data_IF_932813225410
#
_entry.id   IF_932813225410
#
_cell.length_a   1.000
_cell.length_b   1.000
_cell.length_c   1.000
_cell.angle_alpha   90.00
_cell.angle_beta   90.00
_cell.angle_gamma   90.00
#
_symmetry.space_group_name_H-M   'P 1'
#
loop_
_entity.id
_entity.type
_entity.pdbx_description
1 polymer ?
#
# COMPACT_ATOMS: atom_id res chain seq x y z
N UNK A 1 -20.30 4.63 26.60
CA UNK A 1 -19.27 5.55 25.29
C UNK A 1 -20.40 5.61 24.43
N UNK A 2 -19.89 6.55 23.90
CA UNK A 2 -20.75 7.42 23.18
C UNK A 2 -20.62 6.53 21.71
N UNK A 3 -20.84 5.44 20.76
CA UNK A 3 -20.84 5.64 19.25
C UNK A 3 -20.54 6.68 18.68
N UNK A 4 -19.10 6.57 18.14
CA UNK A 4 -18.84 7.78 17.02
C UNK A 4 -19.29 6.78 15.85
N UNK A 5 -20.53 7.33 14.98
CA UNK A 5 -20.55 6.92 14.09
C UNK A 5 -19.45 7.58 13.24
N UNK A 6 -18.77 6.96 12.11
CA UNK A 6 -17.56 7.58 11.26
C UNK A 6 -18.28 8.62 10.08
N UNK A 7 -18.35 9.12 9.84
CA UNK A 7 -19.21 10.35 8.70
C UNK A 7 -18.51 10.14 7.93
N UNK A 8 -18.99 9.23 6.42
CA UNK A 8 -18.44 9.78 5.39
C UNK A 8 -18.56 10.78 4.28
N UNK A 9 -17.33 11.53 4.18
CA UNK A 9 -17.50 12.23 3.11
C UNK A 9 -18.08 11.94 2.12
N UNK A 10 -18.76 12.88 1.46
CA UNK A 10 -19.28 13.08 0.21
C UNK A 10 -18.31 12.12 -1.16
N UNK A 11 -18.82 11.62 -2.44
CA UNK A 11 -17.78 11.10 -3.37
C UNK A 11 -16.95 11.77 -3.74
N UNK A 12 -17.12 13.17 -4.08
CA UNK A 12 -15.81 13.57 -4.51
C UNK A 12 -15.04 13.81 -3.74
N UNK A 13 -15.13 14.22 -2.35
CA UNK A 13 -14.13 14.84 -1.45
C UNK A 13 -13.16 13.44 -1.39
N UNK A 14 -14.25 11.98 -1.28
CA UNK A 14 -13.18 11.12 -1.31
C UNK A 14 -12.02 10.73 -2.12
N UNK A 15 -12.31 11.18 -3.60
CA UNK A 15 -11.66 11.22 -4.65
C UNK A 15 -10.55 12.27 -4.53
N UNK A 16 -10.56 13.50 -3.84
CA UNK A 16 -9.45 14.19 -3.67
C UNK A 16 -8.39 13.64 -3.23
N UNK A 17 -7.17 14.61 -3.98
CA UNK A 17 -5.60 14.04 -3.49
C UNK A 17 -5.93 14.28 -2.14
N UNK A 18 -5.55 13.61 -1.18
CA UNK A 18 -4.77 14.15 -0.15
C UNK A 18 -3.12 14.46 0.05
N UNK A 19 -2.81 15.92 1.13
CA UNK A 19 -1.63 16.28 1.17
C UNK A 19 -0.38 15.12 1.47
N UNK A 20 0.46 15.15 0.58
CA UNK A 20 1.98 14.72 0.59
C UNK A 20 2.06 14.61 2.66
N UNK A 21 1.77 13.16 2.87
CA UNK A 21 1.91 12.92 3.85
C UNK A 21 3.29 12.51 4.46
N UNK A 22 4.36 12.91 5.47
CA UNK A 22 5.82 13.12 6.04
C UNK A 22 5.85 11.37 6.43
N UNK A 23 6.62 11.34 6.65
CA UNK A 23 7.04 9.65 6.99
C UNK A 23 8.23 10.37 8.27
N UNK A 24 7.99 9.18 9.29
CA UNK A 24 8.64 9.86 10.99
C UNK A 24 7.87 9.19 12.10
N UNK A 25 8.55 9.79 13.33
CA UNK A 25 7.91 9.33 14.82
C UNK A 25 6.34 9.97 15.06
N UNK A 26 6.84 11.47 14.21
CA UNK A 26 5.70 12.51 15.00
C UNK A 26 3.89 12.40 14.61
N UNK A 27 3.02 12.61 15.44
CA UNK A 27 1.81 12.66 15.44
C UNK A 27 1.94 14.24 13.97
N UNK A 28 1.65 14.15 12.84
CA UNK A 28 1.77 15.26 12.34
C UNK A 28 0.10 16.36 12.59
N UNK A 29 -0.22 17.28 11.78
CA UNK A 29 -1.15 17.93 12.52
C UNK A 29 -2.24 17.21 11.55
N UNK A 30 -3.43 17.72 11.88
CA UNK A 30 -4.58 17.28 11.56
C UNK A 30 -5.01 17.96 10.35
N UNK A 31 -5.31 16.80 9.15
CA UNK A 31 -5.98 17.38 7.76
C UNK A 31 -6.77 18.23 8.42
N UNK A 32 -7.63 19.18 6.94
CA UNK A 32 -8.76 20.04 6.62
C UNK A 32 -10.44 19.03 7.69
N UNK A 33 -10.10 17.49 7.19
CA UNK A 33 -10.94 16.59 7.27
C UNK A 33 -10.55 16.28 8.71
N UNK A 34 -9.72 16.60 9.64
CA UNK A 34 -9.95 16.02 10.93
C UNK A 34 -9.30 14.64 11.32
N UNK A 35 -8.54 13.97 9.94
CA UNK A 35 -8.02 13.20 10.40
C UNK A 35 -6.61 13.51 10.48
N UNK A 36 -5.34 12.44 10.95
CA UNK A 36 -3.92 13.05 10.95
C UNK A 36 -3.52 11.93 9.84
N UNK A 37 -2.31 12.72 8.99
CA UNK A 37 -2.13 11.95 8.20
C UNK A 37 -0.48 12.10 7.93
N UNK A 38 0.51 11.07 7.89
CA UNK A 38 1.57 10.95 8.25
C UNK A 38 2.45 11.09 9.32
N UNK A 39 3.53 11.03 9.52
CA UNK A 39 4.28 10.89 10.56
C UNK A 39 4.11 9.11 10.88
N UNK A 40 3.47 8.94 12.20
CA UNK A 40 3.35 7.99 12.81
C UNK A 40 2.03 6.91 12.58
N UNK A 41 1.21 7.82 11.73
CA UNK A 41 0.04 6.76 11.29
C UNK A 41 0.33 6.64 9.31
N UNK A 42 1.41 5.87 9.55
CA UNK A 42 1.96 5.26 8.30
C UNK A 42 1.67 3.95 8.38
N UNK A 43 1.88 3.67 7.15
CA UNK A 43 1.80 1.57 7.07
C UNK A 43 2.94 1.41 7.40
N UNK A 44 4.09 2.37 7.17
CA UNK A 44 5.90 2.01 7.97
C UNK A 44 5.92 1.46 9.34
N UNK A 45 4.78 2.75 9.99
CA UNK A 45 4.67 2.60 11.37
C UNK A 45 4.14 1.68 11.86
N UNK A 46 3.92 0.49 10.92
CA UNK A 46 2.79 -0.47 11.99
C UNK A 46 3.51 -1.62 12.35
N UNK A 47 4.99 -2.24 11.67
CA UNK A 47 5.63 -3.71 12.29
C UNK A 47 6.95 -2.72 13.36
N UNK A 48 6.89 -1.58 13.32
CA UNK A 48 7.44 -1.03 14.28
C UNK A 48 6.94 -0.94 15.81
N UNK A 49 5.89 -0.43 15.65
CA UNK A 49 4.89 -0.29 16.47
C UNK A 49 4.42 -1.59 17.36
N UNK A 50 4.36 -2.78 16.39
CA UNK A 50 4.02 -4.56 17.01
C UNK A 50 5.44 -4.80 17.45
N UNK A 51 6.57 -4.69 16.84
CA UNK A 51 7.77 -4.57 17.31
C UNK A 51 7.75 -4.22 18.78
N UNK A 52 7.28 -3.42 18.87
CA UNK A 52 7.21 -2.72 20.55
C UNK A 52 6.36 -3.39 21.31
N UNK A 53 5.32 -3.54 21.31
CA UNK A 53 4.02 -4.35 21.50
C UNK A 53 4.65 -5.73 22.06
N UNK A 54 5.17 -6.47 21.18
CA UNK A 54 5.76 -7.50 21.49
C UNK A 54 6.78 -7.18 22.31
N UNK A 55 7.70 -6.19 22.64
CA UNK A 55 8.72 -6.11 24.57
C UNK A 55 10.06 -6.05 22.80
N UNK A 56 10.34 -5.95 21.80
CA UNK A 56 11.00 -6.79 21.57
C UNK A 56 11.75 -5.07 20.40
N UNK A 57 11.37 -3.82 20.30
CA UNK A 57 11.28 -2.65 19.68
C UNK A 57 12.38 -2.53 18.66
N UNK A 58 11.96 -2.80 17.64
CA UNK A 58 13.11 -2.25 16.16
C UNK A 58 13.47 -1.15 15.45
N UNK A 59 13.83 -0.22 15.60
CA UNK A 59 14.78 0.78 14.77
C UNK A 59 14.56 0.53 13.64
N UNK A 60 14.40 1.62 12.39
CA UNK A 60 14.23 1.44 11.18
C UNK A 60 15.36 2.58 10.94
N UNK A 61 15.53 3.03 9.68
CA UNK A 61 15.94 4.07 8.77
C UNK A 61 15.20 5.33 8.97
N UNK A 62 13.96 5.00 9.13
CA UNK A 62 12.46 6.07 9.06
C UNK A 62 12.28 6.34 10.76
N UNK A 63 11.73 5.18 11.52
CA UNK A 63 11.21 5.17 12.55
C UNK A 63 12.32 4.96 13.70
N UNK A 64 12.78 5.85 14.48
CA UNK A 64 13.57 5.68 16.04
C UNK A 64 13.19 5.52 17.10
N UNK A 65 11.39 5.66 16.96
CA UNK A 65 11.19 5.25 18.63
C UNK A 65 9.86 4.84 18.28
N UNK A 66 9.95 3.02 18.12
CA UNK A 66 9.36 1.79 18.35
C UNK A 66 8.17 2.23 19.28
N UNK A 67 8.65 2.17 20.33
CA UNK A 67 7.52 2.84 21.38
C UNK A 67 6.80 4.07 21.30
N UNK A 68 7.57 5.34 20.96
CA UNK A 68 6.18 6.44 20.72
C UNK A 68 5.26 6.10 19.53
N UNK A 69 5.89 5.27 18.55
CA UNK A 69 4.66 4.48 17.58
C UNK A 69 3.76 3.94 18.07
N UNK A 70 3.96 2.58 18.97
CA UNK A 70 3.03 1.73 19.74
C UNK A 70 2.29 2.41 20.05
N UNK A 71 2.65 3.60 21.60
CA UNK A 71 1.59 4.69 21.77
C UNK A 71 0.77 5.30 21.15
N UNK A 72 1.37 6.03 20.02
CA UNK A 72 0.56 6.71 19.32
C UNK A 72 -0.87 5.99 18.47
N UNK A 73 -0.22 4.72 17.81
CA UNK A 73 -1.35 3.76 17.18
C UNK A 73 -2.06 2.69 17.83
N UNK A 74 -1.99 2.96 19.51
CA UNK A 74 -2.50 2.42 20.54
C UNK A 74 -3.01 0.98 20.68
N UNK A 75 -1.37 0.84 20.27
CA UNK A 75 -1.26 -1.27 20.71
C UNK A 75 -1.00 -1.89 22.00
N UNK A 76 -1.59 -2.37 22.37
CA UNK A 76 -1.73 -2.89 23.83
C UNK A 76 0.11 -3.93 23.84
N UNK A 77 0.21 -3.94 24.99
CA UNK A 77 1.93 -5.07 25.15
C UNK A 77 0.76 -6.26 24.51
N UNK A 78 1.60 -7.51 23.98
CA UNK A 78 1.37 -8.35 23.96
C UNK A 78 1.95 -9.76 23.90
N UNK A 79 1.78 -10.83 24.07
CA UNK A 79 3.46 -12.11 23.47
C UNK A 79 3.17 -12.63 22.21
N UNK A 80 1.69 -12.09 21.20
CA UNK A 80 1.70 -13.03 20.24
C UNK A 80 1.15 -11.72 19.26
N UNK A 81 0.88 -11.60 18.21
CA UNK A 81 0.39 -10.22 17.36
C UNK A 81 0.55 -11.06 15.91
N UNK A 82 -0.61 -11.06 15.71
CA UNK A 82 -1.43 -11.35 14.22
C UNK A 82 -1.48 -9.97 13.71
N UNK A 83 -0.54 -9.46 12.11
CA UNK A 83 -0.71 -8.75 11.53
C UNK A 83 -1.95 -9.41 9.89
N UNK A 84 -2.68 -8.88 9.76
CA UNK A 84 -3.74 -9.36 8.79
C UNK A 84 -3.50 -7.90 7.86
N UNK A 85 -2.83 -8.07 6.62
CA UNK A 85 -3.38 -7.24 5.71
C UNK A 85 -3.90 -8.12 4.60
N UNK A 86 -4.85 -7.62 4.37
CA UNK A 86 -6.24 -7.20 3.32
C UNK A 86 -5.62 -6.46 1.97
N UNK A 87 -5.38 -7.10 0.70
CA UNK A 87 -4.87 -6.09 -0.28
C UNK A 87 -6.08 -5.03 -0.77
N UNK A 88 -6.18 -4.14 -1.50
CA UNK A 88 -7.35 -3.48 -1.90
C UNK A 88 -8.23 -3.56 -1.09
N UNK A 89 -8.24 -2.66 0.64
CA UNK A 89 -9.45 -2.90 1.45
C UNK A 89 -9.31 -1.16 1.95
N UNK A 90 -9.23 -0.57 1.29
CA UNK A 90 -9.33 0.76 1.67
C UNK A 90 -10.28 1.43 2.92
N UNK A 91 -9.43 2.20 3.95
CA UNK A 91 -10.53 2.71 5.12
C UNK A 91 -12.15 2.64 4.41
N UNK A 92 -12.28 4.02 3.49
CA UNK A 92 -13.63 4.37 3.28
C UNK A 92 -14.06 3.43 2.31
N UNK A 93 -13.28 2.29 1.33
CA UNK A 93 -14.29 1.04 1.05
C UNK A 93 -15.24 0.52 2.15
N UNK A 94 -14.15 0.21 3.13
CA UNK A 94 -15.08 -0.49 4.45
C UNK A 94 -16.00 0.64 4.86
N UNK A 95 -16.12 1.54 5.22
CA UNK A 95 -16.72 2.73 5.79
C UNK A 95 -18.00 2.85 4.89
N UNK A 96 -18.07 3.12 3.78
CA UNK A 96 -19.11 3.04 2.77
C UNK A 96 -19.57 1.73 2.97
N UNK A 97 -19.13 0.65 2.75
CA UNK A 97 -19.79 -1.19 3.04
C UNK A 97 -19.87 -1.69 3.96
N UNK A 98 -19.36 -1.07 5.36
CA UNK A 98 -20.04 -1.29 6.77
C UNK A 98 -21.28 -2.18 6.52
N UNK A 99 -22.26 -2.15 6.28
CA UNK A 99 -23.74 -3.19 6.03
C UNK A 99 -22.64 -4.52 5.70
N UNK A 100 -22.42 -4.99 5.19
CA UNK A 100 -21.73 -6.04 4.68
C UNK A 100 -20.89 -6.59 5.75
N UNK A 101 -19.68 -5.99 6.57
CA UNK A 101 -19.08 -6.43 7.32
C UNK A 101 -19.30 -6.33 8.64
N UNK A 102 -20.02 -6.96 9.14
CA UNK A 102 -20.66 -7.00 10.57
C UNK A 102 -19.59 -6.98 11.69
N UNK A 103 -18.30 -7.52 11.62
CA UNK A 103 -17.05 -7.60 12.84
C UNK A 103 -16.64 -6.59 12.08
N UNK A 104 -15.81 -6.24 10.93
CA UNK A 104 -14.94 -5.42 10.42
C UNK A 104 -15.53 -3.87 10.62
N UNK A 105 -17.02 -3.15 11.14
CA UNK A 105 -18.04 -2.19 11.49
C UNK A 105 -17.58 -2.64 13.07
N UNK A 106 -18.07 -3.42 13.69
CA UNK A 106 -17.96 -3.62 15.20
C UNK A 106 -16.40 -2.91 15.46
N UNK A 107 -15.25 -3.92 15.02
CA UNK A 107 -14.17 -2.80 15.39
C UNK A 107 -13.90 -1.24 15.35
N UNK A 108 -14.26 -0.69 13.68
CA UNK A 108 -14.55 0.82 13.41
C UNK A 108 -15.35 1.65 14.86
N UNK A 109 -16.46 0.74 15.39
CA UNK A 109 -17.19 1.75 16.29
C UNK A 109 -16.34 2.11 17.75
N UNK A 110 -14.78 1.26 17.51
CA UNK A 110 -14.20 1.58 18.81
C UNK A 110 -13.30 2.68 18.51
N UNK A 111 -13.18 3.58 19.39
CA UNK A 111 -12.27 4.96 19.30
C UNK A 111 -10.95 4.90 18.94
N UNK A 112 -10.01 3.89 18.81
CA UNK A 112 -8.82 3.56 19.15
C UNK A 112 -9.00 3.37 17.08
N UNK A 113 -9.88 2.84 16.69
CA UNK A 113 -9.93 2.54 15.13
C UNK A 113 -11.07 3.09 14.62
N UNK A 114 -11.62 4.29 14.74
CA UNK A 114 -12.03 5.09 14.14
C UNK A 114 -11.30 6.25 13.59
N UNK A 115 -10.63 5.97 12.80
CA UNK A 115 -9.58 6.90 11.91
C UNK A 115 -8.72 5.93 10.67
N UNK A 116 -8.51 6.79 9.52
CA UNK A 116 -7.31 5.80 8.87
C UNK A 116 -6.16 6.43 9.10
N UNK A 117 -5.41 5.47 8.94
CA UNK A 117 -3.77 5.46 8.25
C UNK A 117 -3.54 5.68 7.29
N UNK A 118 -2.35 6.79 6.72
CA UNK A 118 -1.55 6.37 5.12
C UNK A 118 -0.90 5.41 4.68
N UNK A 119 -1.43 5.03 3.35
CA UNK A 119 0.16 3.99 2.75
C UNK A 119 0.66 5.35 2.23
N UNK A 120 2.22 4.54 1.12
CA UNK A 120 2.85 4.91 0.36
C UNK A 120 2.49 5.41 -0.45
N UNK A 121 3.46 6.28 -1.21
CA UNK A 121 3.22 6.99 -2.75
C UNK A 121 4.18 5.65 -3.42
N UNK A 122 3.46 5.60 -4.98
CA UNK A 122 2.33 5.28 -5.11
C UNK A 122 1.64 4.28 -4.48
N UNK A 123 0.46 4.52 -4.27
CA UNK A 123 -0.33 3.71 -3.33
C UNK A 123 -0.95 2.51 -4.18
N UNK A 124 0.73 1.55 -4.04
CA UNK A 124 0.34 -0.14 -4.77
C UNK A 124 1.06 -0.68 -4.07
N UNK A 125 0.57 -1.86 -4.10
CA UNK A 125 1.14 -3.31 -3.43
C UNK A 125 2.51 -3.82 -3.60
N UNK A 126 3.17 -3.21 -4.71
CA UNK A 126 4.69 -3.75 -4.47
C UNK A 126 5.36 -2.37 -3.27
N UNK A 127 5.11 -1.15 -3.88
CA UNK A 127 5.41 -0.13 -2.76
C UNK A 127 5.25 -0.10 -0.94
N UNK A 128 4.37 -0.28 -1.18
CA UNK A 128 3.74 -0.45 0.01
C UNK A 128 3.85 -1.54 0.73
N UNK A 129 3.96 -2.79 0.55
CA UNK A 129 4.69 -4.16 0.78
C UNK A 129 6.43 -3.93 1.09
N UNK A 130 7.06 -3.24 0.32
CA UNK A 130 8.22 -2.98 0.79
C UNK A 130 8.14 -1.99 1.84
N UNK A 131 6.94 -0.78 1.99
CA UNK A 131 7.31 0.32 2.92
C UNK A 131 7.29 -0.45 4.20
N UNK A 132 5.97 -1.25 4.41
CA UNK A 132 5.55 -2.02 5.46
C UNK A 132 6.64 -3.04 6.13
N UNK A 133 6.97 -3.93 5.10
CA UNK A 133 8.22 -5.20 5.68
C UNK A 133 9.25 -4.46 5.96
N UNK A 134 9.65 -3.17 5.56
CA UNK A 134 10.96 -2.66 5.88
C UNK A 134 11.06 -1.59 7.05
N UNK A 135 9.69 -0.88 7.51
CA UNK A 135 9.21 -0.15 7.63
C UNK A 135 9.74 1.20 7.72
N UNK A 136 10.10 1.53 6.42
CA UNK A 136 10.82 2.69 5.74
C UNK A 136 9.35 3.12 4.82
N UNK A 137 10.36 3.89 3.67
CA UNK A 137 9.68 4.75 2.36
C UNK A 137 9.68 4.11 1.25
N UNK A 138 9.34 4.19 0.24
CA UNK A 138 9.80 4.20 -1.33
C UNK A 138 11.56 4.97 -1.92
N UNK A 139 11.30 5.82 -1.33
CA UNK A 139 12.92 6.20 -1.60
C UNK A 139 14.08 5.34 -0.99
N UNK A 140 13.85 4.74 0.53
CA UNK A 140 14.83 3.84 0.49
C UNK A 140 14.76 2.31 -0.09
N UNK A 141 13.39 2.00 -0.29
CA UNK A 141 13.12 0.12 -0.43
C UNK A 141 13.57 0.14 -2.20
N UNK A 142 14.18 1.24 -2.89
CA UNK A 142 14.01 1.31 -4.26
C UNK A 142 12.55 0.47 -4.66
N UNK A 143 11.99 0.26 -4.42
CA UNK A 143 10.62 -0.25 -5.35
C UNK A 143 9.67 0.84 -5.25
N UNK A 144 9.89 1.78 -6.21
CA UNK A 144 8.93 3.44 -6.50
C UNK A 144 7.81 3.10 -7.56
N UNK A 145 7.62 2.17 -7.95
CA UNK A 145 6.58 1.81 -8.63
C UNK A 145 6.23 0.24 -9.40
N UNK A 146 4.53 -0.07 -9.87
CA UNK A 146 4.35 -1.41 -9.80
C UNK A 146 5.19 -2.04 -11.29
N UNK A 147 5.51 -0.41 -11.99
CA UNK A 147 6.30 -0.75 -13.17
C UNK A 147 7.76 0.64 -12.82
N UNK A 148 8.71 0.53 -12.97
CA UNK A 148 9.88 0.81 -12.83
C UNK A 148 11.10 0.94 -14.14
N UNK A 149 12.08 1.85 -13.91
CA UNK A 149 13.01 1.47 -14.94
C UNK A 149 13.74 0.76 -14.04
N UNK A 150 14.77 -0.24 -14.76
CA UNK A 150 15.91 -0.56 -14.25
C UNK A 150 17.15 -0.11 -14.32
N UNK A 151 17.82 0.87 -13.89
CA UNK A 151 18.96 1.60 -14.81
C UNK A 151 20.39 1.01 -15.46
N UNK A 152 20.37 -0.29 -14.28
CA UNK A 152 21.20 -0.93 -16.02
C UNK A 152 21.30 -1.53 -16.95
N UNK A 153 19.91 -2.00 -17.37
CA UNK A 153 19.60 -2.38 -18.36
C UNK A 153 18.81 -2.09 -19.23
N UNK A 154 18.60 -0.34 -18.39
CA UNK A 154 17.64 0.55 -19.36
C UNK A 154 16.40 -0.04 -20.25
N UNK A 155 15.73 -0.62 -18.81
CA UNK A 155 14.57 -1.19 -19.68
C UNK A 155 13.64 -1.20 -18.22
N UNK A 156 12.46 -0.59 -18.72
CA UNK A 156 11.14 -0.73 -17.88
C UNK A 156 11.50 -2.58 -17.28
N UNK A 157 11.45 -2.81 -15.64
CA UNK A 157 10.93 -3.59 -14.90
C UNK A 157 8.86 -3.74 -14.50
N UNK A 158 8.76 -4.79 -14.50
CA UNK A 158 7.22 -5.08 -13.54
C UNK A 158 8.12 -6.05 -12.45
N UNK A 159 7.78 -5.01 -11.01
CA UNK A 159 8.51 -5.52 -9.76
C UNK A 159 7.36 -6.53 -9.08
N UNK A 160 6.23 -6.71 -9.62
CA UNK A 160 5.36 -7.92 -8.96
C UNK A 160 6.02 -9.31 -9.11
N UNK A 161 6.37 -9.37 -10.40
CA UNK A 161 6.95 -10.77 -11.25
C UNK A 161 8.15 -10.59 -10.55
N UNK A 162 8.98 -9.64 -10.65
CA UNK A 162 10.56 -9.18 -11.03
C UNK A 162 10.96 -9.42 -12.21
N UNK A 163 10.12 -9.17 -13.03
CA UNK A 163 10.87 -9.32 -14.44
C UNK A 163 11.81 -8.29 -15.06
N UNK A 164 12.49 -8.61 -15.87
CA UNK A 164 13.30 -7.47 -15.70
C UNK A 164 14.50 -6.78 -14.88
N UNK A 165 14.05 -6.63 -13.99
CA UNK A 165 13.97 -6.36 -12.39
C UNK A 165 15.53 -6.84 -12.13
N UNK A 166 15.81 -5.50 -11.19
CA UNK A 166 17.42 -6.03 -10.58
C UNK A 166 17.33 -7.44 -9.25
N UNK A 167 17.68 -8.49 -9.05
CA UNK A 167 17.48 -9.40 -8.26
C UNK A 167 16.98 -9.04 -7.26
N UNK A 168 15.88 -9.45 -6.24
CA UNK A 168 15.38 -8.67 -5.10
C UNK A 168 16.22 -8.49 -3.64
N UNK A 169 17.25 -9.47 -3.44
CA UNK A 169 18.08 -8.56 -2.38
C UNK A 169 19.12 -7.66 -2.79
N UNK A 170 19.41 -7.52 -4.17
CA UNK A 170 20.26 -6.69 -4.41
C UNK A 170 19.62 -5.00 -4.84
N UNK A 171 18.04 -5.10 -5.01
CA UNK A 171 17.51 -3.94 -5.27
C UNK A 171 16.91 -3.24 -4.02
N UNK A 172 15.98 -4.49 -3.27
CA UNK A 172 15.48 -3.79 -1.97
C UNK A 172 16.60 -4.37 -0.61
N UNK A 173 17.29 -3.17 -0.17
CA UNK A 173 18.45 -3.80 0.67
C UNK A 173 18.02 -3.11 2.12
N UNK A 174 17.10 -2.16 2.52
CA UNK A 174 16.78 -2.34 4.13
C UNK A 174 16.51 -3.94 4.75
N UNK A 175 16.93 -4.60 6.08
CA UNK A 175 16.60 -5.18 6.68
C UNK A 175 15.13 -5.14 6.62
N UNK A 176 14.27 -6.11 6.87
CA UNK A 176 12.59 -6.35 6.52
C UNK A 176 12.89 -6.55 8.07
N UNK A 177 11.77 -5.64 8.85
CA UNK A 177 11.39 -5.75 10.23
C UNK A 177 11.45 -7.11 11.08
N UNK A 178 10.96 -8.18 9.79
CA UNK A 178 10.81 -9.36 9.91
C UNK A 178 12.31 -10.35 10.46
N UNK A 179 13.01 -9.98 9.44
CA UNK A 179 14.28 -10.45 9.76
C UNK A 179 15.04 -9.99 11.00
N UNK A 180 14.45 -8.71 11.31
CA UNK A 180 15.29 -8.30 12.51
C UNK A 180 14.73 -8.75 13.99
N UNK A 181 13.35 -8.61 13.93
CA UNK A 181 13.01 -10.04 14.94
C UNK A 181 13.50 -11.30 15.15
N UNK A 182 13.68 -12.19 13.75
CA UNK A 182 14.06 -13.86 13.35
C UNK A 182 15.54 -13.21 14.51
N UNK A 183 16.48 -12.37 14.07
CA UNK A 183 17.66 -12.29 14.41
C UNK A 183 17.39 -11.81 15.72
N UNK A 184 16.61 -11.76 16.41
CA UNK A 184 16.74 -11.30 18.08
C UNK A 184 15.84 -12.60 18.44
N UNK A 185 15.96 -13.51 17.74
CA UNK A 185 15.55 -14.86 18.40
C UNK A 185 13.63 -15.17 18.47
N UNK A 186 12.87 -13.56 18.30
CA UNK A 186 11.44 -13.45 18.16
C UNK A 186 11.01 -14.91 16.98
N UNK A 187 9.78 -15.57 17.33
CA UNK A 187 9.33 -16.09 16.17
C UNK A 187 8.35 -15.51 15.35
N UNK A 188 8.92 -15.64 14.03
CA UNK A 188 8.04 -14.80 12.85
C UNK A 188 7.72 -15.76 11.96
N UNK A 189 6.44 -15.63 11.55
CA UNK A 189 5.65 -16.39 10.59
C UNK A 189 4.95 -15.78 9.59
N UNK A 190 4.72 -15.85 8.33
CA UNK A 190 4.56 -15.81 7.50
C UNK A 190 2.71 -17.04 6.59
N UNK A 191 1.51 -16.86 6.66
CA UNK A 191 0.91 -17.61 6.40
C UNK A 191 0.41 -16.80 4.92
N UNK A 192 0.23 -17.55 3.87
CA UNK A 192 -0.23 -16.99 2.52
C UNK A 192 -0.59 -18.37 1.73
N UNK A 193 -0.87 -18.15 0.65
CA UNK A 193 -0.90 -18.91 -0.81
C UNK A 193 0.87 -19.51 -1.12
N UNK A 194 0.98 -21.06 -1.41
CA UNK A 194 1.83 -21.31 -1.91
C UNK A 194 3.00 -20.69 -2.74
N UNK A 195 2.39 -19.89 -3.98
CA UNK A 195 2.81 -19.11 -5.04
C UNK A 195 3.87 -17.76 -4.51
N UNK A 196 2.92 -17.43 -3.35
CA UNK A 196 4.11 -16.58 -2.84
C UNK A 196 5.02 -16.69 -1.80
N UNK A 197 5.20 -18.07 -1.56
CA UNK A 197 6.54 -18.61 -1.01
C UNK A 197 7.90 -18.55 -0.93
N UNK A 198 8.81 -17.90 -0.91
CA UNK A 198 10.01 -17.69 -2.14
C UNK A 198 9.40 -16.77 -3.20
N UNK A 199 8.46 -15.93 -3.46
CA UNK A 199 8.80 -15.21 -4.55
C UNK A 199 9.48 -13.53 -5.13
N UNK A 200 9.87 -13.19 -5.57
CA UNK A 200 10.61 -12.01 -5.33
C UNK A 200 10.27 -11.20 -4.93
N UNK A 201 9.00 -10.80 -4.90
CA UNK A 201 8.35 -9.53 -3.88
C UNK A 201 8.11 -10.04 -2.27
N UNK A 202 8.32 -11.28 -2.44
CA UNK A 202 7.90 -11.87 -0.96
C UNK A 202 9.67 -11.47 -0.31
N UNK A 203 10.76 -12.01 -0.67
CA UNK A 203 12.16 -11.88 -0.71
C UNK A 203 12.88 -10.76 -0.54
N UNK A 204 11.82 -9.54 -1.22
CA UNK A 204 12.22 -8.47 -1.33
C UNK A 204 11.52 -7.84 -0.07
N UNK A 205 10.62 -7.37 0.10
CA UNK A 205 9.52 -7.01 1.11
C UNK A 205 9.54 -7.23 2.50
N UNK A 206 9.33 -8.85 2.61
CA UNK A 206 9.23 -9.54 4.11
C UNK A 206 9.58 -10.53 4.19
N UNK A 207 10.91 -10.94 3.51
CA UNK A 207 12.02 -12.06 4.01
C UNK A 207 11.97 -12.22 5.55
N UNK A 208 12.58 -13.04 6.32
CA UNK A 208 12.87 -13.43 7.29
C UNK A 208 12.05 -13.89 8.57
N UNK A 209 10.67 -13.97 8.10
CA UNK A 209 9.52 -15.01 8.34
C UNK A 209 9.87 -16.73 8.12
N UNK A 210 9.12 -17.95 8.72
CA UNK A 210 8.72 -18.97 8.39
C UNK A 210 7.34 -19.17 7.39
N UNK A 211 7.77 -19.35 6.15
CA UNK A 211 6.52 -19.50 5.04
C UNK A 211 5.62 -20.48 5.33
N UNK A 212 4.09 -20.58 5.47
CA UNK A 212 3.22 -21.79 5.54
C UNK A 212 2.49 -21.44 4.44
N UNK A 213 2.46 -22.05 3.64
CA UNK A 213 1.53 -22.40 2.36
C UNK A 213 0.03 -22.94 2.60
N UNK A 214 -0.52 -22.43 1.85
CA UNK A 214 -2.45 -23.02 1.99
C UNK A 214 -3.08 -22.46 0.83
N UNK A 215 -3.57 -23.68 0.42
CA UNK A 215 -4.16 -23.07 -0.98
C UNK A 215 -6.14 -22.62 -0.48
N UNK A 216 -6.12 -23.14 1.23
CA UNK A 216 -7.62 -22.73 1.08
C UNK A 216 -7.77 -21.23 2.00
N UNK A 217 -8.27 -20.29 1.65
CA UNK A 217 -8.66 -19.39 2.74
C UNK A 217 -8.67 -19.80 4.19
N UNK A 218 -9.79 -20.61 4.47
CA UNK A 218 -10.04 -21.02 6.19
C UNK A 218 -8.60 -21.74 6.76
N UNK A 219 -7.93 -22.44 5.73
CA UNK A 219 -6.82 -23.19 5.94
C UNK A 219 -5.51 -22.13 6.32
N UNK A 220 -5.29 -20.77 5.38
CA UNK A 220 -4.68 -19.85 6.05
C UNK A 220 -5.07 -19.17 7.24
N UNK A 221 -6.14 -19.17 7.63
CA UNK A 221 -6.64 -18.01 8.69
C UNK A 221 -5.95 -19.10 10.35
N UNK A 222 -6.67 -20.64 10.34
CA UNK A 222 -6.25 -21.40 10.81
C UNK A 222 -4.54 -21.81 10.88
N UNK A 223 -3.95 -21.60 10.07
CA UNK A 223 -1.95 -21.43 10.44
C UNK A 223 -1.89 -20.87 11.19
N UNK A 224 -2.16 -19.53 10.74
CA UNK A 224 -1.91 -17.93 11.48
C UNK A 224 -2.82 -18.29 13.12
N UNK A 225 -4.11 -18.76 13.24
CA UNK A 225 -4.12 -18.81 15.04
C UNK A 225 -3.24 -19.69 14.96
N UNK A 226 -2.78 -20.83 14.51
CA UNK A 226 -1.66 -22.07 14.68
C UNK A 226 -0.28 -21.40 15.61
N UNK A 227 0.34 -20.66 14.46
CA UNK A 227 1.53 -20.09 15.17
C UNK A 227 1.05 -19.01 15.95
N UNK A 228 -0.18 -18.07 15.88
CA UNK A 228 0.11 -17.51 17.39
C UNK A 228 0.26 -17.90 18.57
N UNK A 229 0.22 -18.74 18.87
CA UNK A 229 0.04 -19.99 19.95
C UNK A 229 1.15 -19.70 20.90
N UNK A 230 2.65 -19.73 19.93
CA UNK A 230 3.92 -19.60 20.25
C UNK A 230 3.86 -17.90 20.34
N UNK A 231 4.31 -17.64 21.41
CA UNK A 231 4.74 -15.67 21.07
C UNK A 231 5.72 -15.49 20.27
N UNK A 232 5.26 -14.15 19.12
CA UNK A 232 5.75 -13.66 18.13
C UNK A 232 5.21 -12.98 17.04
N UNK A 233 5.91 -12.78 16.31
CA UNK A 233 4.97 -11.93 14.78
C UNK A 233 4.53 -13.07 14.20
N UNK A 234 2.84 -12.83 13.54
CA UNK A 234 2.45 -13.70 12.49
C UNK A 234 1.72 -12.51 11.46
N UNK A 235 2.26 -12.83 10.20
CA UNK A 235 2.20 -12.24 9.23
C UNK A 235 0.75 -13.02 7.98
N UNK A 236 -0.22 -12.54 8.04
CA UNK A 236 -1.65 -12.93 6.83
C UNK A 236 -1.81 -12.00 5.76
N UNK A 237 -1.61 -12.87 5.08
CA UNK A 237 -1.76 -12.07 3.49
C UNK A 237 -3.39 -12.93 2.67
N UNK A 238 -4.20 -11.81 2.59
CA UNK A 238 -5.67 -12.02 2.03
C UNK A 238 -5.67 -10.87 1.07
N UNK A 239 -5.72 -11.65 -0.19
CA UNK A 239 -5.78 -11.27 -1.38
C UNK A 239 -6.83 -10.74 -2.25
N UNK A 240 -8.30 -11.16 -2.14
CA UNK A 240 -9.60 -11.68 -2.61
C UNK A 240 -10.11 -10.30 -3.18
N UNK A 241 -10.19 -9.20 -2.27
CA UNK A 241 -11.01 -8.02 -2.87
C UNK A 241 -10.25 -7.55 -3.59
N UNK A 242 -9.06 -7.08 -3.83
CA UNK A 242 -8.12 -6.16 -4.75
C UNK A 242 -8.32 -6.69 -5.77
N UNK A 243 -8.47 -8.38 -6.42
CA UNK A 243 -8.97 -9.30 -7.27
C UNK A 243 -9.86 -8.90 -7.78
N UNK A 244 -10.92 -8.91 -6.91
CA UNK A 244 -12.66 -8.89 -7.72
C UNK A 244 -12.82 -7.23 -7.61
N UNK A 245 -11.66 -6.53 -6.99
CA UNK A 245 -11.69 -4.84 -7.68
C UNK A 245 -11.78 -4.51 -8.70
N UNK A 246 -10.28 -5.08 -9.19
CA UNK A 246 -9.82 -5.22 -10.39
C UNK A 246 -10.75 -5.99 -11.30
N UNK A 247 -11.35 -6.66 -11.35
CA UNK A 247 -11.96 -7.66 -12.31
C UNK A 247 -13.27 -7.25 -12.20
N UNK A 248 -14.08 -6.48 -11.83
CA UNK A 248 -15.34 -6.43 -11.37
C UNK A 248 -16.07 -4.45 -11.21
N UNK A 249 -14.76 -4.08 -10.55
CA UNK A 249 -15.15 -2.82 -10.05
C UNK A 249 -15.87 -3.08 -8.74
N UNK A 250 -14.79 -1.95 -7.22
CA UNK A 250 -15.62 -1.95 -5.72
C UNK A 250 -16.73 -2.34 -5.27
N UNK A 251 -17.48 -1.48 -6.46
CA UNK A 251 -19.01 -1.08 -6.21
C UNK A 251 -19.78 -2.13 -6.73
N UNK A 252 -19.37 -3.55 -7.15
CA UNK A 252 -20.17 -4.64 -7.47
C UNK A 252 -20.58 -5.42 -6.85
N UNK A 253 -21.07 -5.92 -7.41
CA UNK A 253 -22.04 -7.63 -6.26
C UNK A 253 -21.25 -8.49 -6.21
N UNK A 254 -19.60 -8.88 -7.09
CA UNK A 254 -18.76 -9.95 -7.05
C UNK A 254 -18.23 -9.44 -5.82
N UNK A 255 -17.31 -8.02 -5.57
CA UNK A 255 -16.69 -7.61 -4.89
C UNK A 255 -17.43 -7.43 -3.75
N UNK A 256 -18.36 -7.14 -3.39
CA UNK A 256 -19.22 -7.23 -1.96
C UNK A 256 -19.62 -8.61 -1.44
N UNK A 257 -19.27 -9.11 -2.35
CA UNK A 257 -19.61 -10.89 -1.95
C UNK A 257 -18.13 -11.42 -1.49
N UNK A 258 -16.97 -11.51 -2.12
CA UNK A 258 -15.67 -11.30 -1.48
C UNK A 258 -15.60 -10.52 -0.19
N UNK A 259 -16.06 -9.35 -0.14
CA UNK A 259 -15.95 -8.24 1.33
C UNK A 259 -16.64 -8.98 2.40
N UNK A 260 -17.74 -9.70 1.92
CA UNK A 260 -18.36 -10.47 3.45
C UNK A 260 -17.68 -11.77 3.21
N UNK A 261 -17.14 -12.45 2.63
CA UNK A 261 -15.96 -13.87 3.20
C UNK A 261 -15.16 -12.85 3.69
N UNK A 262 -14.33 -11.87 3.28
CA UNK A 262 -13.18 -11.77 3.99
C UNK A 262 -13.90 -11.10 5.07
N UNK A 263 -14.82 -10.27 5.88
CA UNK A 263 -14.80 -10.21 6.98
C UNK A 263 -15.30 -11.40 7.94
N UNK A 264 -16.26 -12.44 6.93
CA UNK A 264 -15.86 -13.44 7.75
C UNK A 264 -15.02 -14.31 8.06
N UNK A 265 -13.87 -14.36 7.04
CA UNK A 265 -12.50 -14.74 7.64
C UNK A 265 -11.83 -13.94 8.85
N UNK A 266 -11.95 -13.05 9.40
CA UNK A 266 -11.74 -11.98 10.41
C UNK A 266 -12.30 -12.39 11.20
N UNK A 267 -13.69 -12.45 11.21
CA UNK A 267 -14.09 -12.86 12.33
C UNK A 267 -14.07 -14.43 12.42
N UNK A 268 -13.52 -14.88 11.88
CA UNK A 268 -12.98 -16.57 12.46
C UNK A 268 -11.71 -16.75 13.09
N UNK A 269 -11.19 -15.66 12.31
CA UNK A 269 -9.45 -15.53 12.91
C UNK A 269 -9.77 -14.83 14.44
N UNK A 270 -10.27 -13.97 14.85
CA UNK A 270 -11.11 -13.53 16.35
C UNK A 270 -11.20 -14.55 17.05
N UNK A 271 -12.26 -15.19 16.55
CA UNK A 271 -13.14 -16.83 17.54
C UNK A 271 -11.66 -17.88 17.91
N UNK A 272 -10.72 -17.62 16.55
CA UNK A 272 -9.66 -19.13 16.90
C UNK A 272 -8.11 -18.72 17.29
N UNK A 273 -8.39 -17.47 17.26
CA UNK A 273 -6.43 -16.85 17.72
C UNK A 273 -7.04 -17.23 19.81
N UNK A 274 -5.31 -17.30 19.99
CA UNK A 274 -5.25 -17.64 21.63
C UNK A 274 -5.91 -16.48 22.44
N UNK A 275 -6.03 -16.28 23.21
CA UNK A 275 -6.73 -15.26 24.05
C UNK A 275 -5.34 -14.27 24.70
N UNK A 276 -5.53 -12.93 24.41
CA UNK A 276 -4.69 -12.06 24.50
C UNK A 276 -3.89 -12.09 23.40
N UNK A 277 -3.53 -12.41 22.26
CA UNK A 277 -3.31 -12.16 20.82
C UNK A 277 -3.99 -10.55 20.15
N UNK A 278 -3.06 -9.39 19.53
CA UNK A 278 -3.19 -8.75 19.29
C UNK A 278 -3.38 -9.13 17.80
N UNK A 279 -4.69 -8.40 17.28
CA UNK A 279 -4.77 -8.52 15.73
C UNK A 279 -4.91 -7.51 15.22
N UNK A 280 -4.11 -7.20 14.32
CA UNK A 280 -4.01 -5.48 13.27
C UNK A 280 -4.59 -5.79 12.27
N UNK A 281 -5.29 -4.99 11.68
CA UNK A 281 -6.01 -4.96 10.24
C UNK A 281 -5.64 -3.85 9.55
N UNK A 282 -4.87 -4.53 8.40
CA UNK A 282 -4.39 -3.30 7.58
C UNK A 282 -4.78 -3.74 6.21
N UNK A 283 -4.49 -2.61 5.29
CA UNK A 283 -4.76 -2.43 3.95
C UNK A 283 -2.95 -1.78 3.25
N UNK A 284 -2.60 -2.35 2.14
CA UNK A 284 -1.77 -1.96 1.40
C UNK A 284 -1.88 -0.64 0.59
N UNK A 285 -3.34 -0.46 0.02
CA UNK A 285 -4.09 0.54 -0.71
C UNK A 285 -5.51 0.32 -0.45
N UNK A 286 -6.44 1.24 -1.04
CA UNK A 286 -8.09 1.19 -0.87
C UNK A 286 -7.72 1.19 -2.96
N UNK A 287 -9.11 1.02 -3.24
CA UNK A 287 -9.90 0.84 -4.25
C UNK A 287 -10.46 2.01 -5.35
N UNK A 288 -11.16 2.70 -6.01
CA UNK A 288 -11.33 3.35 -6.95
C UNK A 288 -12.43 2.58 -7.76
N UNK A 289 -13.24 3.41 -8.64
CA UNK A 289 -13.81 2.77 -9.67
C UNK A 289 -13.53 3.92 -10.87
N UNK A 290 -12.93 3.06 -11.89
CA UNK A 290 -12.50 3.89 -13.23
C UNK A 290 -13.47 4.76 -13.93
N UNK A 291 -13.77 6.08 -14.60
CA UNK A 291 -14.29 6.39 -15.52
C UNK A 291 -13.77 6.03 -16.89
N UNK A 292 -14.72 5.40 -17.86
CA UNK A 292 -13.87 4.66 -18.58
C UNK A 292 -13.84 6.03 -20.12
N UNK A 293 -14.84 7.01 -19.99
CA UNK A 293 -14.97 8.06 -20.79
C UNK A 293 -13.97 9.20 -20.51
N UNK A 294 -12.94 8.95 -18.93
CA UNK A 294 -11.84 9.64 -18.66
C UNK A 294 -10.09 9.00 -18.85
N UNK A 295 -10.81 7.77 -19.33
CA UNK A 295 -9.24 7.40 -19.76
C UNK A 295 -8.60 8.04 -21.23
N UNK A 296 -7.26 8.26 -20.72
CA UNK A 296 -6.28 8.64 -21.65
C UNK A 296 -5.56 7.47 -22.04
N UNK A 297 -5.40 7.54 -23.06
CA UNK A 297 -4.91 6.49 -23.91
C UNK A 297 -3.66 7.27 -24.72
N UNK A 298 -2.48 7.54 -24.47
CA UNK A 298 -0.96 8.03 -24.92
C UNK A 298 -0.56 8.03 -26.16
N UNK A 299 -1.14 6.40 -26.17
CA UNK A 299 -1.18 5.75 -28.02
C UNK A 299 -1.66 6.88 -29.23
N UNK A 300 -2.70 7.78 -28.61
CA UNK A 300 -3.54 8.14 -29.32
C UNK A 300 -3.46 9.92 -29.12
N UNK A 301 -1.91 10.06 -28.36
CA UNK A 301 -2.06 11.94 -28.30
C UNK A 301 -0.13 11.87 -28.18
N UNK A 302 -0.03 12.37 -29.57
CA UNK A 302 1.38 12.57 -30.07
C UNK A 302 2.09 13.56 -28.92
N UNK A 303 1.65 14.84 -27.74
CA UNK A 303 1.95 15.50 -27.06
C UNK A 303 2.71 14.91 -26.23
N UNK A 304 1.41 13.74 -25.64
CA UNK A 304 1.99 13.02 -24.46
C UNK A 304 3.56 11.81 -24.95
N UNK A 305 3.48 11.51 -26.28
CA UNK A 305 4.47 10.79 -26.68
C UNK A 305 5.84 11.47 -26.69
N UNK A 306 5.87 12.96 -26.86
CA UNK A 306 6.97 13.24 -27.37
C UNK A 306 8.05 13.72 -26.31
N UNK A 307 8.91 13.21 -26.59
CA UNK A 307 10.22 13.62 -25.86
C UNK A 307 10.11 12.08 -24.52
N UNK A 308 9.21 11.33 -24.47
CA UNK A 308 9.23 9.73 -23.56
C UNK A 308 9.60 8.62 -24.18
N UNK A 309 10.53 8.31 -23.77
CA UNK A 309 11.52 7.22 -24.03
C UNK A 309 11.03 5.73 -23.67
N UNK A 310 10.40 6.07 -22.21
CA UNK A 310 9.82 4.68 -21.74
C UNK A 310 8.50 4.80 -20.38
N UNK A 311 7.69 4.31 -20.62
CA UNK A 311 6.32 4.68 -19.63
C UNK A 311 6.48 3.28 -18.74
N UNK A 312 6.32 4.13 -17.45
CA UNK A 312 6.64 3.19 -16.40
C UNK A 312 5.08 3.48 -15.05
N UNK A 313 5.15 3.22 -13.93
CA UNK A 313 4.26 3.25 -12.83
C UNK A 313 3.10 2.82 -13.34
N UNK A 314 1.83 2.96 -13.00
CA UNK A 314 0.47 1.86 -12.99
C UNK A 314 -0.40 3.38 -13.51
N UNK A 315 -1.77 3.11 -14.10
CA UNK A 315 -2.52 4.13 -14.42
C UNK A 315 -2.86 5.21 -13.60
N UNK A 316 -3.08 5.00 -12.40
CA UNK A 316 -3.18 6.29 -11.67
C UNK A 316 -2.12 7.05 -11.24
N UNK A 317 -0.86 6.54 -11.61
CA UNK A 317 0.72 7.12 -11.25
C UNK A 317 1.54 6.57 -12.32
N UNK A 318 1.71 7.52 -12.99
CA UNK A 318 2.54 7.29 -14.42
C UNK A 318 3.64 8.10 -14.27
N UNK A 319 4.91 7.08 -14.62
CA UNK A 319 5.65 7.42 -14.93
C UNK A 319 6.57 7.83 -15.92
N UNK A 320 6.98 8.79 -16.79
CA UNK A 320 7.72 9.04 -17.81
C UNK A 320 9.15 9.45 -17.84
N UNK A 321 9.87 8.68 -18.46
CA UNK A 321 11.48 8.79 -18.31
C UNK A 321 11.80 9.48 -19.75
N UNK A 322 12.63 10.09 -19.91
CA UNK A 322 12.92 11.19 -20.75
C UNK A 322 13.46 10.66 -21.90
N UNK A 323 13.58 11.38 -23.27
CA UNK A 323 14.26 10.79 -24.08
C UNK A 323 15.84 12.12 -24.46
N UNK A 324 16.74 11.70 -24.26
CA UNK A 324 18.11 12.28 -24.10
C UNK A 324 17.66 13.00 -25.49
N UNK A 325 18.11 14.62 -26.03
CA UNK A 325 18.23 15.58 -25.02
C UNK A 325 17.08 16.55 -24.10
N UNK A 326 15.74 15.81 -24.25
CA UNK A 326 14.82 16.76 -23.67
C UNK A 326 14.62 17.42 -22.02
N UNK A 327 14.53 18.32 -21.95
CA UNK A 327 14.16 18.73 -21.08
C UNK A 327 13.03 18.02 -20.05
N UNK A 328 12.87 17.35 -18.88
CA UNK A 328 11.78 16.97 -18.09
C UNK A 328 10.81 17.95 -17.83
N UNK A 329 11.43 19.73 -17.74
CA UNK A 329 10.39 20.25 -17.12
C UNK A 329 9.40 21.10 -18.69
N UNK A 330 9.83 21.10 -20.02
CA UNK A 330 9.03 20.81 -21.45
C UNK A 330 8.39 19.61 -21.61
N UNK A 331 8.71 18.38 -20.90
CA UNK A 331 7.71 17.18 -21.28
C UNK A 331 6.62 17.22 -19.71
N UNK A 332 7.17 18.13 -18.82
CA UNK A 332 6.32 18.08 -17.57
C UNK A 332 4.81 19.35 -18.08
N UNK A 333 5.70 20.37 -18.76
CA UNK A 333 4.49 21.88 -19.26
C UNK A 333 3.56 21.15 -20.50
N UNK A 334 4.29 20.13 -21.34
CA UNK A 334 3.00 19.22 -22.00
C UNK A 334 2.00 18.56 -21.25
N UNK A 335 2.54 18.07 -20.80
CA UNK A 335 1.76 16.85 -19.86
C UNK A 335 0.49 18.02 -19.08
N UNK A 336 1.21 19.01 -18.73
CA UNK A 336 0.26 19.91 -17.63
C UNK A 336 -0.79 20.06 -18.78
N UNK A 337 -0.50 20.69 -20.08
CA UNK A 337 -1.20 21.22 -20.86
C UNK A 337 -2.32 20.06 -21.22
N UNK A 338 -2.16 19.07 -21.98
CA UNK A 338 -2.89 17.75 -22.32
C UNK A 338 -3.43 16.93 -21.04
N UNK A 339 -3.06 17.19 -20.22
CA UNK A 339 -3.61 16.35 -19.05
C UNK A 339 -4.93 17.23 -18.28
N UNK A 340 -4.30 18.83 -18.37
CA UNK A 340 -5.27 19.60 -17.51
C UNK A 340 -5.55 19.07 -16.08
N UNK A 341 -6.69 19.15 -15.63
CA UNK A 341 -7.37 18.84 -14.25
C UNK A 341 -7.49 17.28 -13.59
N UNK A 342 -7.42 16.73 -14.70
CA UNK A 342 -6.90 15.20 -14.91
C UNK A 342 -6.09 14.55 -14.14
N UNK A 343 -4.48 15.20 -14.10
CA UNK A 343 -3.83 14.90 -13.15
C UNK A 343 -3.28 16.27 -12.41
N UNK A 344 -2.23 15.77 -11.92
CA UNK A 344 -1.32 16.67 -11.27
C UNK A 344 0.36 15.91 -11.93
N UNK A 345 0.52 17.16 -12.86
CA UNK A 345 2.08 16.82 -13.22
C UNK A 345 3.24 17.62 -12.31
N UNK A 346 4.10 16.82 -11.82
CA UNK A 346 5.36 16.79 -11.35
C UNK A 346 6.76 16.40 -11.92
N UNK A 347 7.94 17.24 -12.25
CA UNK A 347 9.19 16.79 -12.15
C UNK A 347 9.45 15.66 -11.19
N UNK A 348 10.78 15.06 -11.44
CA UNK A 348 11.34 13.97 -10.68
C UNK A 348 11.77 14.88 -9.16
N UNK A 349 12.07 16.19 -9.54
CA UNK A 349 12.89 16.72 -8.66
C UNK A 349 11.76 18.08 -7.62
N UNK A 350 10.77 17.99 -7.96
CA UNK A 350 9.48 18.36 -7.67
C UNK A 350 8.83 17.21 -6.64
N UNK A 351 8.59 15.93 -7.01
CA UNK A 351 8.29 15.30 -6.29
C UNK A 351 9.01 14.53 -5.26
N UNK A 352 10.25 14.89 -5.71
CA UNK A 352 11.33 14.17 -4.81
C UNK A 352 11.44 15.31 -3.22
N UNK A 353 11.50 16.84 -3.64
CA UNK A 353 11.93 18.01 -3.16
C UNK A 353 10.36 17.76 -1.81
N UNK A 354 8.96 17.60 -2.61
CA UNK A 354 7.65 17.48 -1.97
C UNK A 354 7.10 16.57 -0.65
N UNK A 355 8.47 15.54 -0.70
CA UNK A 355 8.80 14.12 0.09
C UNK A 355 7.64 13.62 -0.23
N UNK A 356 7.53 13.21 -1.46
CA UNK A 356 6.54 11.97 -2.15
C UNK A 356 6.84 10.54 -1.66
N UNK A 357 8.47 10.50 -1.96
CA UNK A 357 8.79 8.86 -1.84
C UNK A 357 9.66 9.30 -0.49
N UNK A 358 9.48 9.91 0.20
CA UNK A 358 10.22 9.81 1.78
C UNK A 358 12.00 10.36 1.53
N UNK A 359 12.30 10.25 2.43
CA UNK A 359 14.12 10.34 1.84
C UNK A 359 14.88 9.46 0.58
N UNK A 360 15.24 9.68 -0.50
CA UNK A 360 15.27 9.03 -1.63
C UNK A 360 16.84 9.06 -1.69
N UNK A 361 17.13 7.49 -1.99
CA UNK A 361 18.97 7.24 -2.36
C UNK A 361 19.26 7.51 -3.40
N UNK A 362 20.20 7.67 -3.79
CA UNK A 362 21.44 8.48 -4.89
C UNK A 362 21.04 6.75 -5.96
N UNK A 363 20.81 5.99 -5.57
CA UNK A 363 20.90 4.80 -6.37
C UNK A 363 19.27 4.09 -6.78
N UNK A 364 18.63 4.90 -5.70
CA UNK A 364 16.93 4.62 -6.08
C UNK A 364 16.23 5.41 -7.26
N UNK A 365 17.12 7.02 -7.02
CA UNK A 365 16.58 8.55 -8.10
C UNK A 365 16.64 7.91 -9.50
N UNK A 366 17.72 7.60 -9.67
CA UNK A 366 17.58 6.64 -11.00
C UNK A 366 16.53 5.88 -11.44
N UNK A 367 15.36 4.85 -10.80
CA UNK A 367 14.54 4.27 -10.79
C UNK A 367 13.30 5.05 -11.35
N UNK A 368 13.09 6.97 -10.56
CA UNK A 368 12.01 7.09 -10.74
C UNK A 368 11.57 7.87 -12.13
N UNK A 369 10.64 8.29 -12.58
CA UNK A 369 10.35 8.69 -13.67
C UNK A 369 11.02 10.50 -13.58
N UNK A 370 11.27 10.79 -14.65
CA UNK A 370 11.71 12.41 -14.88
C UNK A 370 10.24 13.04 -14.90
N UNK A 371 9.43 12.43 -15.06
CA UNK A 371 7.96 13.35 -15.36
C UNK A 371 6.65 12.65 -14.68
N UNK A 372 6.15 12.75 -13.80
CA UNK A 372 5.14 11.83 -13.13
C UNK A 372 4.05 12.60 -13.54
N UNK A 373 2.91 11.47 -13.60
CA UNK A 373 1.23 12.10 -13.73
C UNK A 373 0.92 11.38 -12.37
N UNK A 374 0.10 11.63 -11.72
CA UNK A 374 -0.84 11.86 -10.37
C UNK A 374 -2.06 11.97 -11.12
N UNK A 375 -2.73 10.63 -11.18
CA UNK A 375 -4.42 11.08 -11.84
C UNK A 375 -5.51 11.75 -10.65
N UNK A 376 -6.13 12.69 -11.36
CA UNK A 376 -7.27 13.15 -10.52
C UNK A 376 -8.99 12.17 -10.70
N UNK A 377 -9.55 12.16 -9.76
CA UNK A 377 -10.95 11.75 -9.98
C UNK A 377 -10.52 10.42 -10.05
N UNK A 378 -11.20 9.95 -11.16
CA UNK A 378 -11.93 8.82 -11.76
C UNK A 378 -11.09 8.71 -13.06
N UNK A 379 -9.90 9.24 -13.43
CA UNK A 379 -9.20 9.40 -14.92
C UNK A 379 -8.06 8.16 -14.63
N UNK A 380 -7.99 7.66 -15.85
CA UNK A 380 -6.65 6.65 -15.83
C UNK A 380 -5.70 7.42 -17.19
N UNK A 381 -3.94 7.37 -16.86
CA UNK A 381 -3.49 7.37 -18.07
C UNK A 381 -2.74 6.22 -18.34
N UNK A 382 -3.22 5.96 -19.78
CA UNK A 382 -2.71 4.62 -19.89
C UNK A 382 -1.74 4.56 -21.57
N UNK A 383 -1.00 3.27 -22.22
CA UNK A 383 -0.06 3.42 -23.20
C UNK A 383 -0.58 2.04 -23.54
N UNK A 384 -1.28 1.73 -24.79
CA UNK A 384 -2.09 0.54 -25.42
C UNK A 384 -0.70 -0.02 -26.18
N UNK A 385 0.26 0.66 -26.78
CA UNK A 385 1.15 0.07 -27.02
C UNK A 385 2.13 -0.89 -26.33
N UNK A 386 2.19 -0.56 -24.98
CA UNK A 386 3.24 -1.38 -24.27
C UNK A 386 2.78 -2.30 -23.16
N UNK A 387 1.32 -1.75 -22.94
CA UNK A 387 0.31 -2.64 -22.04
C UNK A 387 -1.02 -3.06 -22.51
N UNK A 388 -1.31 -4.41 -22.60
CA UNK A 388 -2.24 -5.50 -22.52
C UNK A 388 -3.65 -4.70 -22.57
N UNK A 389 -4.69 -4.87 -23.70
CA UNK A 389 -5.81 -4.11 -23.76
C UNK A 389 -6.28 -4.50 -22.05
N UNK A 390 -7.17 -5.26 -22.11
CA UNK A 390 -7.21 -5.81 -20.65
C UNK A 390 -6.93 -4.76 -19.62
N UNK A 391 -5.57 -5.03 -19.15
CA UNK A 391 -4.82 -3.91 -18.38
C UNK A 391 -5.21 -2.30 -18.68
N UNK A 392 -5.66 -2.11 -19.50
CA UNK A 392 -6.02 -0.82 -19.73
C UNK A 392 -7.61 -0.08 -19.78
N UNK A 393 -8.18 -1.17 -19.27
CA UNK A 393 -9.78 -1.28 -19.29
C UNK A 393 -10.34 -1.86 -17.80
N UNK A 394 -9.25 -1.66 -17.11
CA UNK A 394 -9.47 -2.42 -15.53
C UNK A 394 -10.72 -1.71 -14.83
N UNK A 395 -12.02 -1.88 -14.35
CA UNK A 395 -12.93 -0.74 -13.58
C UNK A 395 -12.74 -0.68 -12.51
N UNK A 396 -11.99 -1.41 -11.85
CA UNK A 396 -11.81 -0.59 -10.58
C UNK A 396 -9.90 -0.42 -10.57
N UNK A 397 -9.29 0.26 -9.95
CA UNK A 397 -7.79 0.77 -10.09
C UNK A 397 -7.75 1.65 -8.80
N UNK A 398 -6.10 1.62 -8.70
CA UNK A 398 -5.95 2.13 -7.45
C UNK A 398 -4.48 2.35 -7.93
N UNK A 399 -3.40 3.81 -6.82
CA UNK A 399 -2.56 4.03 -7.43
C UNK A 399 -1.92 5.60 -7.25
N UNK A 400 -3.15 6.27 -7.18
CA UNK A 400 -2.99 7.63 -7.02
C UNK A 400 -3.49 7.91 -5.36
N UNK A 401 -2.97 8.99 -5.07
CA UNK A 401 -2.99 10.02 -4.21
C UNK A 401 -4.71 10.23 -3.17
N UNK A 402 -5.65 10.03 -3.77
CA UNK A 402 -7.08 10.49 -3.02
C UNK A 402 -7.17 9.42 -1.85
N UNK A 403 -8.16 10.14 -1.14
CA UNK A 403 -8.69 9.38 0.21
C UNK A 403 -9.17 7.97 -0.05
N UNK A 404 -10.09 7.62 -1.31
CA UNK A 404 -10.03 6.28 -1.25
C UNK A 404 -9.05 5.33 -1.67
N UNK A 405 -7.82 5.81 -2.38
CA UNK A 405 -6.59 4.82 -2.66
C UNK A 405 -5.60 5.05 -1.37
N UNK A 406 -5.45 6.05 -0.57
CA UNK A 406 -4.29 6.42 0.27
C UNK A 406 -4.70 6.12 1.93
N UNK A 407 -6.00 6.33 1.92
CA UNK A 407 -6.62 6.22 3.23
C UNK A 407 -6.51 4.39 3.53
N UNK A 408 -6.04 3.89 4.58
CA UNK A 408 -6.25 2.51 4.94
C UNK A 408 -6.44 2.40 6.53
N UNK A 409 -7.08 0.77 6.45
CA UNK A 409 -7.56 0.74 8.09
C UNK A 409 -6.18 0.26 8.72
N UNK A 410 -6.27 1.29 9.99
CA UNK A 410 -5.48 0.13 10.68
C UNK A 410 -6.32 -0.35 12.00
N UNK A 411 -7.09 -1.26 12.32
CA UNK A 411 -8.00 -1.87 13.23
C UNK A 411 -7.32 -2.82 13.98
N UNK A 412 -7.71 -2.35 15.46
CA UNK A 412 -6.95 -3.20 16.14
C UNK A 412 -8.01 -4.21 16.75
N UNK A 413 -7.60 -5.43 17.19
CA UNK A 413 -8.35 -6.16 17.96
C UNK A 413 -7.75 -6.85 19.18
N UNK A 414 -8.06 -7.12 20.16
CA UNK A 414 -7.38 -7.97 20.95
C UNK A 414 -8.24 -9.10 21.81
N UNK A 415 -8.21 -10.25 21.78
CA UNK A 415 -8.85 -11.49 21.60
C UNK A 415 -8.96 -11.85 22.91
#
# INVERSE_FOLDING_TARGET
MKSMSIEIPDPKTLLQHVDIADYGDEIPNSSSDGFHRGGAFRISSVLPAISSALGNPVETAIHHDPRKLQETLGFPSCKSAIVVLVDGMGFWNIATRSGHAPYLRSLMHESANARPISTCQPSTTVVAMAAFGTGTCPGMTAMTGYTQLNPYRHRISQMIQFRNAIPPLELQREPTVFERLSDEGVRVTSSGLPEFAGSALTQAALRGSTYIGREGADERILEACKAAREPGLTYLYIRDVDKAGHEFGWESEPWIAEFETVDSQLALLHRRAPKGTLIVIIADHGMIEVDPSQRIDMAQNPELLRGVKFYGGEPRFVMAYADEPEDSHEIAARWCNELGESAEVLTKHEAIDAGLFGPVKADVEPMIGDVLAVMNDRATLVDSRVQKDRATRLPGVHGSRSMMESDIPCLMDLV
#
